data_IF_791691873582
#
_entry.id   IF_791691873582
#
_cell.length_a   1.000
_cell.length_b   1.000
_cell.length_c   1.000
_cell.angle_alpha   90.00
_cell.angle_beta   90.00
_cell.angle_gamma   90.00
#
_symmetry.space_group_name_H-M   'P 1'
#
loop_
_entity.id
_entity.type
_entity.pdbx_description
1 polymer ?
#
# COMPACT_ATOMS: atom_id res chain seq x y z
N UNK A 1 -23.73 34.25 -16.99
CA UNK A 1 -22.74 34.76 -15.84
C UNK A 1 -23.25 33.93 -14.54
N UNK A 2 -22.06 33.67 -13.87
CA UNK A 2 -22.10 33.62 -12.26
C UNK A 2 -23.52 32.85 -11.73
N UNK A 3 -23.77 31.32 -11.44
CA UNK A 3 -23.19 30.83 -10.16
C UNK A 3 -22.65 29.61 -10.26
N UNK A 4 -21.47 29.58 -10.20
CA UNK A 4 -20.94 28.14 -9.27
C UNK A 4 -20.46 28.17 -8.31
N UNK A 5 -20.89 26.81 -7.82
CA UNK A 5 -20.79 26.15 -6.17
C UNK A 5 -22.35 25.60 -5.39
N UNK A 6 -22.93 24.80 -6.08
CA UNK A 6 -24.06 24.72 -5.13
C UNK A 6 -23.56 23.60 -4.45
N UNK A 7 -23.07 23.10 -3.15
CA UNK A 7 -22.51 22.02 -2.24
C UNK A 7 -23.20 20.75 -2.49
N UNK A 8 -23.07 19.83 -2.85
CA UNK A 8 -23.79 18.52 -2.97
C UNK A 8 -22.64 17.62 -2.79
N UNK A 9 -22.05 17.41 -1.21
CA UNK A 9 -22.82 16.51 -0.42
C UNK A 9 -23.07 15.17 -0.78
N UNK A 10 -22.07 14.24 -0.30
CA UNK A 10 -22.66 12.89 0.13
C UNK A 10 -23.01 11.70 -1.20
N UNK A 11 -22.20 10.48 -0.61
CA UNK A 11 -22.11 9.31 -1.91
C UNK A 11 -20.77 8.56 -1.52
N UNK A 12 -20.72 8.30 -0.61
CA UNK A 12 -20.27 6.85 0.00
C UNK A 12 -20.50 5.61 -0.96
N UNK A 13 -20.17 5.42 -2.08
CA UNK A 13 -20.39 4.27 -2.59
C UNK A 13 -19.25 3.36 -2.08
N UNK A 14 -19.53 2.48 -1.28
CA UNK A 14 -19.03 1.15 -0.98
C UNK A 14 -19.13 0.11 -1.92
N UNK A 15 -18.66 -0.56 -2.77
CA UNK A 15 -19.56 -1.48 -3.92
C UNK A 15 -18.97 -2.85 -3.58
N UNK A 16 -20.37 -3.17 -2.44
CA UNK A 16 -19.99 -4.34 -1.94
C UNK A 16 -20.21 -5.59 -2.85
N UNK A 17 -19.24 -5.94 -4.18
CA UNK A 17 -19.66 -7.73 -4.50
C UNK A 17 -18.99 -8.31 -3.58
N UNK A 18 -19.77 -9.06 -3.45
CA UNK A 18 -19.65 -9.67 -2.07
C UNK A 18 -19.82 -11.20 -3.21
N UNK A 19 -18.24 -11.85 -3.73
CA UNK A 19 -18.41 -12.89 -4.45
C UNK A 19 -18.15 -13.73 -3.08
N UNK A 20 -18.82 -14.73 -3.18
CA UNK A 20 -18.57 -15.38 -2.29
C UNK A 20 -17.81 -16.46 -2.74
N UNK A 21 -16.30 -16.30 -2.34
CA UNK A 21 -14.91 -17.41 -2.87
C UNK A 21 -14.35 -17.41 -1.60
N UNK A 22 -13.97 -18.67 -0.87
CA UNK A 22 -13.02 -19.00 0.45
C UNK A 22 -12.17 -19.01 -0.01
N UNK A 23 -11.57 -17.40 -0.39
CA UNK A 23 -10.16 -16.94 -0.71
C UNK A 23 -9.48 -16.96 0.65
N UNK A 24 -8.64 -18.09 1.17
CA UNK A 24 -7.17 -17.80 1.82
C UNK A 24 -6.87 -16.34 2.09
N UNK A 25 -7.23 -16.26 3.54
CA UNK A 25 -6.53 -15.18 4.06
C UNK A 25 -5.48 -14.25 3.41
N UNK A 26 -6.00 -13.33 2.75
CA UNK A 26 -5.23 -12.29 1.54
C UNK A 26 -5.23 -11.21 2.48
N UNK A 27 -4.05 -11.13 3.61
CA UNK A 27 -4.20 -9.96 4.39
C UNK A 27 -4.46 -8.83 3.60
N UNK A 28 -5.41 -8.36 3.67
CA UNK A 28 -5.76 -7.08 3.12
C UNK A 28 -4.96 -5.97 4.10
N UNK A 29 -3.65 -6.10 2.93
CA UNK A 29 -3.05 -4.64 3.63
C UNK A 29 -3.42 -3.36 2.50
N UNK A 30 -4.33 -2.45 3.90
CA UNK A 30 -4.60 -1.24 3.15
C UNK A 30 -3.27 -0.58 2.67
N UNK A 31 -4.00 -0.32 1.40
CA UNK A 31 -3.03 0.75 0.22
C UNK A 31 -3.40 2.17 1.10
N UNK A 32 -2.52 2.13 2.29
CA UNK A 32 -2.81 3.49 2.79
C UNK A 32 -1.19 3.71 3.49
N UNK A 33 -0.28 4.77 2.27
CA UNK A 33 0.42 5.09 2.57
C UNK A 33 0.82 6.19 2.16
N UNK A 34 0.53 7.36 2.20
CA UNK A 34 2.12 8.17 3.04
C UNK A 34 1.17 8.52 4.33
N UNK A 35 0.50 8.93 5.08
CA UNK A 35 -0.29 9.56 6.42
C UNK A 35 -0.26 8.65 7.57
N UNK A 36 0.29 7.84 8.03
CA UNK A 36 0.09 7.41 9.25
C UNK A 36 1.55 6.85 10.07
N UNK A 37 2.09 7.73 9.54
CA UNK A 37 3.61 7.66 10.21
C UNK A 37 4.87 6.75 9.86
N UNK A 38 4.28 6.35 8.49
CA UNK A 38 5.11 5.61 7.08
C UNK A 38 6.04 6.15 6.68
N UNK A 39 7.39 5.72 6.57
CA UNK A 39 8.52 6.30 5.59
C UNK A 39 8.74 5.57 5.07
N UNK A 40 9.20 5.88 3.71
CA UNK A 40 9.69 5.29 2.46
C UNK A 40 11.21 5.48 3.01
N UNK A 41 12.02 4.01 2.67
CA UNK A 41 12.82 3.32 3.43
C UNK A 41 13.61 3.16 2.19
N UNK A 42 13.10 2.59 0.79
CA UNK A 42 13.89 2.10 -0.50
C UNK A 42 13.10 1.72 -1.40
N UNK A 43 13.55 1.48 -2.40
CA UNK A 43 12.81 0.12 -4.00
C UNK A 43 13.05 0.05 -4.43
N UNK A 44 12.54 -1.48 -4.73
CA UNK A 44 13.43 -2.33 -5.85
C UNK A 44 12.09 -3.12 -6.57
N UNK A 45 12.80 -3.59 -7.88
CA UNK A 45 12.26 -4.97 -8.22
C UNK A 45 12.35 -6.47 -7.28
N UNK A 46 11.03 -6.93 -7.00
CA UNK A 46 11.02 -8.14 -6.64
C UNK A 46 10.29 -9.03 -7.67
N UNK A 47 10.29 -9.89 -7.53
CA UNK A 47 9.77 -11.26 -8.20
C UNK A 47 8.27 -11.37 -7.91
N UNK A 48 7.96 -10.60 -5.99
CA UNK A 48 6.20 -10.94 -5.57
C UNK A 48 7.13 -9.43 -4.45
N UNK A 49 5.23 -9.47 -3.99
CA UNK A 49 4.63 -8.92 -2.63
C UNK A 49 5.39 -9.34 -1.53
N UNK A 50 5.20 -10.56 -1.80
CA UNK A 50 5.86 -11.75 -0.34
C UNK A 50 7.31 -11.49 -0.08
N UNK A 51 8.38 -11.52 -1.04
CA UNK A 51 9.85 -11.70 -1.04
C UNK A 51 10.27 -9.85 -1.18
N UNK A 52 9.55 -9.30 -1.15
CA UNK A 52 9.69 -7.75 -0.80
C UNK A 52 9.29 -7.61 0.59
N UNK A 53 8.22 -8.17 1.33
CA UNK A 53 7.84 -8.58 2.67
C UNK A 53 9.13 -9.08 3.56
N UNK A 54 8.99 -9.99 3.19
CA UNK A 54 9.91 -10.69 3.85
C UNK A 54 11.53 -10.06 3.75
N UNK A 55 12.54 -9.61 2.82
CA UNK A 55 13.39 -8.75 2.66
C UNK A 55 13.49 -7.29 3.78
N UNK A 56 12.00 -6.50 3.70
CA UNK A 56 11.68 -5.64 4.43
C UNK A 56 11.72 -6.20 6.21
N UNK A 57 11.28 -7.22 6.26
CA UNK A 57 11.07 -7.93 7.72
C UNK A 57 12.71 -8.23 8.42
N UNK A 58 13.53 -8.77 7.28
CA UNK A 58 14.69 -8.78 7.51
C UNK A 58 15.46 -7.58 7.63
N UNK A 59 15.28 -6.46 7.29
CA UNK A 59 16.04 -5.20 7.64
C UNK A 59 15.36 -4.34 8.86
N UNK A 60 14.00 -4.63 9.09
CA UNK A 60 13.85 -3.86 10.18
C UNK A 60 14.35 -3.96 11.53
N UNK A 61 14.73 -5.30 11.97
CA UNK A 61 16.02 -5.22 13.02
C UNK A 61 17.08 -4.14 12.98
N UNK A 62 17.82 -4.03 11.44
CA UNK A 62 18.66 -3.51 11.37
C UNK A 62 18.27 -1.91 11.70
N UNK A 63 17.16 -1.22 11.37
CA UNK A 63 16.67 -0.30 11.66
C UNK A 63 15.88 -0.20 12.95
N UNK A 64 16.45 0.51 14.28
CA UNK A 64 15.65 0.27 15.37
C UNK A 64 14.85 1.32 15.74
N UNK A 65 14.80 2.31 14.81
CA UNK A 65 13.83 3.59 15.04
C UNK A 65 12.42 3.14 14.06
N UNK A 66 12.62 1.99 13.54
CA UNK A 66 10.85 1.61 13.13
C UNK A 66 10.85 0.21 13.98
N UNK A 67 8.98 -0.06 13.58
CA UNK A 67 8.64 -1.03 14.52
C UNK A 67 7.68 -1.90 13.46
N UNK A 68 7.29 -1.82 12.29
CA UNK A 68 6.94 -2.00 11.15
C UNK A 68 7.50 -1.89 9.93
N UNK A 69 7.35 -3.02 9.09
CA UNK A 69 7.56 -2.81 7.91
C UNK A 69 6.86 -3.62 6.99
N UNK A 70 6.10 -2.70 5.47
CA UNK A 70 5.57 -3.18 4.58
C UNK A 70 6.11 -2.55 3.59
N UNK A 71 5.50 -3.50 2.08
CA UNK A 71 5.41 -2.87 0.48
C UNK A 71 4.21 -2.32 0.14
N UNK A 72 4.65 -1.71 -0.46
CA UNK A 72 3.41 -1.11 -1.70
C UNK A 72 3.86 -1.71 -3.19
N UNK A 73 3.13 -2.23 -4.31
CA UNK A 73 3.22 -2.31 -5.40
C UNK A 73 3.52 -1.14 -6.06
N UNK A 74 4.77 -0.85 -7.00
CA UNK A 74 4.87 0.82 -7.43
C UNK A 74 5.06 0.62 -8.73
N UNK A 75 4.78 -0.21 -10.36
CA UNK A 75 5.12 -0.35 -10.98
C UNK A 75 5.90 1.04 -11.91
N UNK A 76 6.64 0.54 -12.25
CA UNK A 76 7.34 1.80 -13.48
C UNK A 76 7.70 1.58 -14.68
N UNK A 77 7.83 2.37 -15.63
CA UNK A 77 8.13 2.29 -17.03
C UNK A 77 9.08 1.09 -17.07
N UNK A 78 9.22 0.31 -17.40
CA UNK A 78 10.83 -0.75 -17.39
C UNK A 78 10.50 -1.73 -16.25
N UNK A 79 9.60 -1.40 -15.35
CA UNK A 79 9.87 -2.23 -14.23
C UNK A 79 8.80 -2.35 -13.54
N UNK A 80 7.93 -3.23 -14.29
CA UNK A 80 6.78 -3.72 -13.49
C UNK A 80 6.51 -4.17 -12.78
N UNK A 81 7.57 -4.85 -11.94
CA UNK A 81 7.55 -5.45 -10.14
C UNK A 81 8.52 -4.33 -9.65
N UNK A 82 8.27 -3.34 -9.40
CA UNK A 82 8.85 -2.18 -8.26
C UNK A 82 7.51 -2.49 -7.54
N UNK A 83 8.33 -2.49 -6.21
CA UNK A 83 8.04 -2.11 -5.09
C UNK A 83 8.71 -1.61 -4.40
N UNK A 84 7.82 -0.36 -3.36
CA UNK A 84 8.19 0.26 -2.26
C UNK A 84 7.93 -0.02 -0.91
N UNK A 85 9.37 0.26 -0.31
CA UNK A 85 9.42 -0.46 1.32
C UNK A 85 9.13 0.71 1.82
N UNK A 86 8.41 0.81 3.24
CA UNK A 86 7.82 1.65 3.41
C UNK A 86 8.04 0.85 5.31
N UNK A 87 8.64 2.32 6.20
CA UNK A 87 8.66 1.16 7.52
C UNK A 87 8.44 2.52 8.41
N UNK A 88 7.88 2.19 9.67
CA UNK A 88 7.46 3.33 10.87
C UNK A 88 7.94 2.59 11.99
#
# INVERSE_FOLDING_TARGET
MKSWRTRIALGLAVGAAAVTMPLTATAAFADTQPNDGWVQVGGESYDSFQQCVDQAQRDLPLNPKYHEATCQSAPKPGLPNYYIVWMR
#
